data_IF_974282813487
#
_entry.id   IF_974282813487
#
_cell.length_a   1.000
_cell.length_b   1.000
_cell.length_c   1.000
_cell.angle_alpha   90.00
_cell.angle_beta   90.00
_cell.angle_gamma   90.00
#
_symmetry.space_group_name_H-M   'P 1'
#
loop_
_entity.id
_entity.type
_entity.pdbx_description
1 polymer ?
#
# COMPACT_ATOMS: atom_id res chain seq x y z
N UNK A 1 -30.75 28.84 20.56
CA UNK A 1 -30.74 29.04 19.22
C UNK A 1 -29.70 29.41 18.62
N UNK A 2 -28.43 29.86 19.28
CA UNK A 2 -27.54 31.15 19.20
C UNK A 2 -26.10 30.19 18.38
N UNK A 3 -25.72 29.43 19.15
CA UNK A 3 -24.17 28.76 19.02
C UNK A 3 -24.37 28.59 17.36
N UNK A 4 -25.18 28.02 16.56
CA UNK A 4 -24.76 27.34 15.97
C UNK A 4 -24.24 28.12 14.42
N UNK A 5 -24.08 29.54 13.83
CA UNK A 5 -23.35 30.05 12.76
C UNK A 5 -21.71 30.15 13.54
N UNK A 6 -21.40 30.18 14.57
CA UNK A 6 -19.80 30.44 15.40
C UNK A 6 -19.48 28.86 15.21
N UNK A 7 -20.49 28.33 15.60
CA UNK A 7 -19.36 26.21 15.32
C UNK A 7 -19.35 26.03 14.07
N UNK A 8 -20.43 26.81 12.84
CA UNK A 8 -20.31 26.03 11.33
C UNK A 8 -18.71 26.79 11.17
N UNK A 9 -18.58 28.18 11.57
CA UNK A 9 -16.85 28.88 11.01
C UNK A 9 -15.80 28.36 11.63
N UNK A 10 -16.44 27.84 13.19
CA UNK A 10 -15.20 27.20 13.72
C UNK A 10 -14.66 25.97 13.57
N UNK A 11 -15.20 25.46 12.99
CA UNK A 11 -15.16 23.93 12.01
C UNK A 11 -14.20 23.83 10.72
N UNK A 12 -14.91 24.86 10.11
CA UNK A 12 -14.10 25.51 8.52
C UNK A 12 -12.76 25.68 9.02
N UNK A 13 -12.39 26.67 9.97
CA UNK A 13 -11.07 27.01 10.66
C UNK A 13 -10.24 26.20 10.68
N UNK A 14 -11.05 25.28 11.64
CA UNK A 14 -10.23 23.80 12.03
C UNK A 14 -9.82 23.06 11.34
N UNK A 15 -10.64 22.83 10.49
CA UNK A 15 -10.24 22.33 8.78
C UNK A 15 -9.13 22.69 8.42
N UNK A 16 -9.21 23.88 8.09
CA UNK A 16 -8.11 25.11 6.89
C UNK A 16 -6.83 24.90 7.64
N UNK A 17 -7.06 24.87 8.82
CA UNK A 17 -6.06 24.92 9.46
C UNK A 17 -4.93 23.68 9.85
N UNK A 18 -5.46 22.26 10.19
CA UNK A 18 -5.16 21.38 9.82
C UNK A 18 -4.35 21.02 8.67
N UNK A 19 -5.37 21.31 7.25
CA UNK A 19 -4.47 21.16 5.64
C UNK A 19 -3.49 22.04 5.40
N UNK A 20 -3.52 23.40 5.90
CA UNK A 20 -2.46 23.92 6.13
C UNK A 20 -1.74 23.53 6.53
N UNK A 21 -1.11 23.25 8.06
CA UNK A 21 -0.36 22.55 8.82
C UNK A 21 0.24 21.12 7.96
N UNK A 22 -0.20 20.35 7.81
CA UNK A 22 0.01 19.15 6.81
C UNK A 22 0.33 19.52 5.63
N UNK A 23 0.29 21.11 4.94
CA UNK A 23 1.02 21.24 3.32
C UNK A 23 2.71 22.04 3.72
N UNK A 24 2.09 22.54 4.76
CA UNK A 24 3.65 23.05 5.48
C UNK A 24 4.79 21.80 5.88
N UNK A 25 4.37 20.87 6.85
CA UNK A 25 5.10 19.63 7.10
C UNK A 25 6.01 18.98 5.89
N UNK A 26 4.76 18.78 4.68
CA UNK A 26 5.31 18.37 3.60
C UNK A 26 6.22 19.11 2.58
N UNK A 27 6.09 20.95 2.62
CA UNK A 27 6.99 21.42 1.70
C UNK A 27 8.32 21.35 2.37
N UNK A 28 8.04 21.31 3.71
CA UNK A 28 9.56 21.00 4.83
C UNK A 28 10.24 19.61 4.44
N UNK A 29 9.47 18.67 3.80
CA UNK A 29 10.30 17.23 3.61
C UNK A 29 11.10 17.23 2.54
N UNK A 30 9.95 17.85 1.60
CA UNK A 30 10.41 17.97 -0.10
C UNK A 30 11.43 19.11 -0.19
N UNK A 31 11.65 19.81 0.27
CA UNK A 31 12.76 21.01 0.64
C UNK A 31 14.00 20.15 0.95
N UNK A 32 13.89 19.34 1.48
CA UNK A 32 15.52 18.19 2.77
C UNK A 32 16.15 17.69 1.77
N UNK A 33 16.19 17.88 0.62
CA UNK A 33 17.38 17.47 -0.62
C UNK A 33 17.25 15.89 -0.24
N UNK A 34 16.58 14.83 -1.19
CA UNK A 34 16.67 13.69 -1.32
C UNK A 34 16.95 13.26 -2.51
N UNK A 35 17.96 12.35 -2.98
CA UNK A 35 18.76 11.83 -3.74
C UNK A 35 17.83 11.13 -5.22
N UNK A 36 15.92 11.14 -5.05
CA UNK A 36 15.22 10.81 -5.57
C UNK A 36 14.60 11.06 -5.80
N UNK A 37 13.61 11.40 -6.84
CA UNK A 37 12.03 12.54 -7.37
C UNK A 37 11.25 11.64 -6.22
N UNK A 38 11.65 9.60 -6.83
CA UNK A 38 10.96 8.93 -6.23
C UNK A 38 10.83 8.42 -4.37
N UNK A 39 11.60 8.97 -3.91
CA UNK A 39 11.76 9.14 -2.18
C UNK A 39 11.17 10.55 -1.70
N UNK A 40 10.71 11.24 -2.52
CA UNK A 40 10.46 12.43 -2.11
C UNK A 40 8.70 12.68 -2.17
N UNK A 41 8.08 11.73 -3.98
CA UNK A 41 6.86 11.96 -3.70
C UNK A 41 6.09 10.82 -2.82
N UNK A 42 7.08 9.85 -2.30
CA UNK A 42 6.32 8.75 -1.67
C UNK A 42 5.66 8.83 -0.16
N UNK A 43 6.49 10.22 0.72
CA UNK A 43 5.87 10.44 2.16
C UNK A 43 4.85 11.79 1.98
N UNK A 44 4.73 12.20 1.16
CA UNK A 44 3.47 13.07 0.47
C UNK A 44 2.57 12.74 -0.19
N UNK A 45 2.73 11.12 -0.40
CA UNK A 45 1.35 10.42 -0.30
C UNK A 45 0.53 9.63 0.44
N UNK A 46 1.47 9.89 1.81
CA UNK A 46 0.88 8.80 2.76
C UNK A 46 -0.39 9.23 3.84
N UNK A 47 -1.06 10.19 2.82
CA UNK A 47 -2.41 10.70 3.86
C UNK A 47 -3.87 10.47 3.15
N UNK A 48 -5.03 10.34 4.27
CA UNK A 48 -6.31 9.84 3.85
C UNK A 48 -6.74 11.38 2.94
N UNK A 49 -6.52 11.33 1.95
CA UNK A 49 -6.81 12.20 1.00
C UNK A 49 -9.28 11.89 0.48
N UNK A 50 -9.14 10.54 0.43
CA UNK A 50 -9.86 10.20 0.31
C UNK A 50 -11.05 10.35 1.90
N UNK A 51 -10.67 10.45 2.94
CA UNK A 51 -10.92 10.85 4.04
C UNK A 51 -11.58 12.55 4.10
N UNK A 52 -10.19 13.27 4.00
CA UNK A 52 -10.50 14.51 3.97
C UNK A 52 -11.21 14.61 2.88
N UNK A 53 -11.88 14.32 1.67
CA UNK A 53 -13.06 14.63 0.48
C UNK A 53 -14.14 14.03 1.62
N UNK A 54 -14.42 13.28 2.21
CA UNK A 54 -15.41 12.55 2.58
C UNK A 54 -16.05 13.71 3.70
N UNK A 55 -15.44 13.84 4.80
CA UNK A 55 -15.27 15.11 5.49
C UNK A 55 -15.72 16.38 4.98
N UNK A 56 -15.08 17.33 3.63
CA UNK A 56 -15.22 18.49 3.26
C UNK A 56 -16.95 18.53 2.75
N UNK A 57 -17.19 16.89 1.75
CA UNK A 57 -18.64 16.77 1.50
C UNK A 57 -19.95 16.63 2.97
N UNK A 58 -19.13 16.36 3.90
CA UNK A 58 -19.88 15.87 5.06
C UNK A 58 -20.43 17.73 5.94
N UNK A 59 -19.67 18.18 5.23
CA UNK A 59 -19.67 19.91 6.14
C UNK A 59 -20.64 20.64 5.26
N UNK A 60 -19.94 20.46 3.79
CA UNK A 60 -21.04 20.90 2.69
C UNK A 60 -22.62 20.39 3.03
N UNK A 61 -22.76 19.40 3.72
CA UNK A 61 -24.23 18.62 3.32
C UNK A 61 -24.79 19.45 4.64
N UNK A 62 -24.22 19.23 6.07
CA UNK A 62 -24.74 19.61 7.52
C UNK A 62 -25.22 21.52 7.27
N UNK A 63 -24.20 21.85 6.72
CA UNK A 63 -24.13 23.46 7.15
C UNK A 63 -24.91 23.88 5.54
N UNK A 64 -25.35 23.50 4.96
CA UNK A 64 -25.97 24.03 3.30
C UNK A 64 -26.66 25.48 3.26
N UNK A 65 -27.13 25.66 4.35
CA UNK A 65 -28.21 26.74 4.60
C UNK A 65 -27.62 27.85 5.25
N UNK A 66 -26.51 27.67 6.10
CA UNK A 66 -25.70 28.16 7.07
C UNK A 66 -24.27 29.10 6.42
N UNK A 67 -23.76 28.50 5.15
CA UNK A 67 -22.65 28.48 4.47
C UNK A 67 -22.74 29.71 3.64
N UNK A 68 -22.04 30.91 3.60
CA UNK A 68 -22.30 31.72 2.69
C UNK A 68 -21.50 31.35 1.30
N UNK A 69 -21.87 31.60 0.29
CA UNK A 69 -22.17 31.21 -1.10
C UNK A 69 -20.62 31.07 -1.63
N UNK A 70 -19.38 31.83 -0.82
CA UNK A 70 -17.98 31.60 -0.80
C UNK A 70 -17.11 30.71 -0.02
N UNK A 71 -18.41 30.47 0.92
CA UNK A 71 -17.29 29.21 1.67
C UNK A 71 -17.66 28.04 0.99
N UNK A 72 -19.11 27.80 0.71
CA UNK A 72 -18.99 26.34 0.31
C UNK A 72 -18.09 26.08 -1.46
N UNK A 73 -18.48 27.48 -2.16
CA UNK A 73 -17.57 27.02 -3.62
C UNK A 73 -16.27 26.97 -2.84
N UNK A 74 -15.90 27.18 -2.15
CA UNK A 74 -13.77 27.18 -1.67
C UNK A 74 -14.11 25.26 -1.12
N UNK A 75 -15.18 24.83 -0.44
CA UNK A 75 -15.04 23.97 0.34
C UNK A 75 -15.18 22.78 -0.97
N UNK A 76 -15.94 22.94 -2.07
CA UNK A 76 -16.12 22.09 -3.23
C UNK A 76 -14.55 21.87 -3.86
N UNK A 77 -14.21 23.06 -3.97
CA UNK A 77 -12.68 23.42 -4.84
C UNK A 77 -11.56 22.60 -4.16
N UNK A 78 -11.88 22.45 -2.67
CA UNK A 78 -11.20 21.72 -2.28
C UNK A 78 -10.86 20.33 -1.93
N UNK A 79 -12.76 20.16 -1.67
CA UNK A 79 -12.90 18.16 -2.16
C UNK A 79 -12.23 18.24 -3.56
N UNK A 80 -12.46 18.93 -4.81
CA UNK A 80 -11.65 18.67 -6.06
C UNK A 80 -10.79 18.30 -5.51
N UNK A 81 -9.79 19.10 -5.40
CA UNK A 81 -8.31 18.87 -4.99
C UNK A 81 -7.84 17.46 -4.30
N UNK A 82 -8.71 17.48 -3.61
CA UNK A 82 -8.22 16.10 -2.66
C UNK A 82 -8.23 14.74 -3.53
N UNK A 83 -9.78 14.71 -4.44
CA UNK A 83 -10.10 14.04 -5.97
C UNK A 83 -8.95 13.35 -6.46
N UNK A 84 -8.59 14.55 -6.96
CA UNK A 84 -6.99 14.63 -7.78
C UNK A 84 -5.73 13.89 -6.86
N UNK A 85 -5.48 14.67 -5.96
CA UNK A 85 -4.42 14.18 -5.28
C UNK A 85 -4.99 12.67 -5.05
N UNK A 86 -5.95 12.25 -4.50
CA UNK A 86 -6.48 10.63 -4.35
C UNK A 86 -6.02 9.89 -5.36
N UNK A 87 -5.98 10.08 -6.98
CA UNK A 87 -6.21 9.69 -7.92
C UNK A 87 -4.65 9.60 -8.40
N UNK A 88 -3.69 11.09 -8.30
CA UNK A 88 -2.74 11.02 -8.27
C UNK A 88 -1.81 9.80 -7.42
N UNK A 89 -2.28 9.94 -6.27
CA UNK A 89 -1.59 9.00 -5.07
C UNK A 89 -1.58 7.60 -5.78
N UNK A 90 -3.00 7.39 -6.10
CA UNK A 90 -2.69 5.97 -6.57
C UNK A 90 -2.01 5.61 -7.94
N UNK A 91 -1.99 6.50 -8.48
CA UNK A 91 -1.00 6.14 -9.98
C UNK A 91 0.29 6.11 -9.59
N UNK A 92 0.60 7.03 -8.72
CA UNK A 92 2.18 6.65 -8.44
C UNK A 92 2.68 5.42 -7.61
N UNK A 93 1.66 5.31 -6.80
CA UNK A 93 1.37 3.74 -5.76
C UNK A 93 1.41 2.55 -7.02
N UNK A 94 0.77 2.73 -8.13
CA UNK A 94 0.76 1.66 -8.89
C UNK A 94 2.44 1.60 -9.28
N UNK A 95 3.04 2.45 -9.84
CA UNK A 95 4.14 2.89 -10.59
C UNK A 95 5.23 2.22 -9.62
N UNK A 96 5.23 2.66 -8.02
CA UNK A 96 6.16 1.86 -7.40
C UNK A 96 5.66 0.42 -6.89
N UNK A 97 4.61 0.05 -6.94
CA UNK A 97 4.52 -1.57 -6.74
C UNK A 97 5.14 -2.16 -8.20
N UNK A 98 5.15 -1.69 -9.16
CA UNK A 98 5.78 -1.72 -10.59
C UNK A 98 7.03 -2.12 -10.70
N UNK A 99 7.46 -1.31 -10.02
CA UNK A 99 9.25 -1.50 -9.79
C UNK A 99 9.62 -2.28 -8.78
N UNK A 100 9.32 -2.11 -7.88
CA UNK A 100 9.26 -2.74 -7.08
C UNK A 100 9.27 -4.67 -7.59
N UNK A 101 8.26 -5.30 -8.10
CA UNK A 101 8.00 -6.18 -8.88
C UNK A 101 8.72 -6.66 -9.72
N UNK A 102 9.25 -5.51 -10.18
CA UNK A 102 10.66 -5.54 -11.63
C UNK A 102 11.89 -6.10 -10.93
N UNK A 103 12.12 -5.57 -9.71
CA UNK A 103 13.49 -5.64 -9.12
C UNK A 103 13.34 -6.93 -8.25
N UNK A 104 12.08 -7.03 -7.76
CA UNK A 104 12.00 -8.65 -6.74
C UNK A 104 12.10 -9.95 -7.79
N UNK A 105 11.57 -9.75 -9.32
CA UNK A 105 11.79 -10.41 -10.19
C UNK A 105 13.39 -10.65 -11.10
N UNK A 106 14.44 -9.56 -11.25
CA UNK A 106 15.40 -9.37 -11.29
C UNK A 106 16.56 -10.43 -10.15
N UNK A 107 16.03 -9.82 -8.68
CA UNK A 107 16.71 -11.07 -7.80
C UNK A 107 16.35 -12.20 -8.01
N UNK A 108 15.20 -12.82 -7.48
CA UNK A 108 14.86 -13.79 -8.20
C UNK A 108 15.61 -14.76 -9.54
N UNK A 109 15.15 -13.87 -10.69
CA UNK A 109 16.14 -15.14 -11.93
C UNK A 109 17.65 -14.87 -11.47
N UNK A 110 18.50 -13.58 -10.90
CA UNK A 110 20.23 -13.78 -10.54
C UNK A 110 20.02 -14.94 -9.29
N UNK A 111 19.80 -15.21 -8.15
CA UNK A 111 19.39 -15.89 -7.28
C UNK A 111 19.01 -17.04 -7.53
N UNK A 112 18.55 -17.31 -8.73
CA UNK A 112 17.50 -18.82 -8.84
C UNK A 112 18.67 -19.34 -10.02
N UNK A 113 19.19 -18.52 -10.99
CA UNK A 113 20.14 -18.77 -12.27
C UNK A 113 21.64 -19.23 -10.95
N UNK A 114 21.91 -18.37 -10.15
CA UNK A 114 22.87 -18.81 -9.17
C UNK A 114 22.94 -20.08 -8.22
N UNK A 115 22.06 -20.66 -7.98
CA UNK A 115 21.42 -21.97 -7.36
C UNK A 115 21.48 -22.73 -8.59
N UNK A 116 20.67 -22.28 -9.53
CA UNK A 116 20.83 -24.10 -10.41
C UNK A 116 22.29 -24.43 -11.16
N UNK A 117 23.13 -23.23 -11.45
CA UNK A 117 24.76 -23.12 -11.58
C UNK A 117 25.42 -24.04 -10.55
N UNK A 118 25.19 -23.47 -9.01
CA UNK A 118 26.12 -24.29 -8.55
C UNK A 118 25.37 -25.73 -7.73
N UNK A 119 24.03 -26.36 -8.27
CA UNK A 119 23.11 -27.61 -8.02
C UNK A 119 24.07 -28.26 -8.96
N UNK A 120 23.91 -27.80 -9.91
CA UNK A 120 24.58 -29.07 -11.54
C UNK A 120 25.82 -29.07 -11.14
N UNK A 121 26.55 -27.96 -10.93
CA UNK A 121 28.38 -28.19 -10.29
C UNK A 121 28.04 -29.15 -9.48
N UNK A 122 27.50 -29.28 -8.54
CA UNK A 122 27.94 -29.99 -7.61
C UNK A 122 26.96 -31.32 -7.79
N UNK A 123 25.98 -32.09 -8.62
CA UNK A 123 26.01 -32.86 -8.88
C UNK A 123 27.01 -33.42 -10.26
N UNK A 124 27.42 -32.46 -10.65
CA UNK A 124 28.75 -33.46 -11.90
C UNK A 124 29.85 -33.78 -10.98
N UNK A 125 30.00 -32.95 -10.10
CA UNK A 125 31.22 -33.61 -9.32
C UNK A 125 30.83 -34.89 -8.64
N UNK A 126 29.77 -35.29 -8.24
CA UNK A 126 29.54 -36.71 -7.66
C UNK A 126 29.45 -37.39 -8.77
N UNK A 127 28.60 -37.17 -10.09
CA UNK A 127 28.70 -38.09 -11.13
C UNK A 127 30.03 -38.55 -11.83
N UNK A 128 30.82 -37.36 -11.51
CA UNK A 128 32.43 -37.81 -12.31
C UNK A 128 32.93 -38.78 -11.42
N UNK A 129 32.84 -39.43 -10.60
CA UNK A 129 32.91 -40.77 -9.49
C UNK A 129 34.25 -40.39 -9.15
N UNK A 130 34.50 -38.98 -8.30
CA UNK A 130 35.39 -38.49 -7.34
C UNK A 130 34.75 -38.98 -6.32
N UNK A 131 35.49 -40.10 -5.72
CA UNK A 131 34.89 -40.34 -4.19
C UNK A 131 35.67 -39.81 -2.72
N UNK A 132 35.29 -38.44 -2.35
CA UNK A 132 36.15 -37.89 -1.14
C UNK A 132 35.99 -38.25 -0.04
N UNK A 133 36.57 -39.50 -0.26
CA UNK A 133 37.13 -40.52 1.59
C UNK A 133 37.94 -39.31 2.13
N UNK A 134 38.75 -38.60 1.14
CA UNK A 134 39.73 -37.73 1.98
C UNK A 134 39.08 -36.69 3.39
N UNK A 135 37.82 -36.17 3.11
CA UNK A 135 37.34 -34.81 3.43
C UNK A 135 35.75 -34.51 3.24
N UNK A 136 35.05 -35.73 4.21
CA UNK A 136 33.96 -35.70 4.68
C UNK A 136 33.68 -34.58 5.04
N UNK A 137 34.02 -33.79 6.19
CA UNK A 137 33.72 -32.42 6.90
C UNK A 137 33.91 -31.52 5.73
N UNK A 138 34.49 -31.71 4.77
CA UNK A 138 34.49 -29.98 3.64
C UNK A 138 33.09 -30.43 2.65
N UNK A 139 32.63 -31.68 2.31
CA UNK A 139 31.59 -31.94 1.57
C UNK A 139 30.48 -31.68 2.19
N UNK A 140 30.43 -32.43 3.59
CA UNK A 140 29.36 -31.61 4.54
C UNK A 140 28.73 -30.05 4.16
N UNK A 141 30.12 -29.42 4.18
CA UNK A 141 29.68 -27.68 4.68
C UNK A 141 29.13 -27.17 2.80
N UNK A 142 30.19 -27.89 2.07
CA UNK A 142 29.71 -27.90 0.58
C UNK A 142 28.63 -28.15 0.50
N UNK A 143 28.04 -29.43 0.17
CA UNK A 143 26.26 -29.43 0.34
C UNK A 143 25.43 -28.62 0.99
N UNK A 144 25.78 -28.43 2.25
CA UNK A 144 25.05 -27.24 3.11
C UNK A 144 24.98 -25.78 2.48
N UNK A 145 26.01 -25.44 2.07
CA UNK A 145 26.58 -24.18 1.36
C UNK A 145 25.18 -24.15 -0.11
N UNK A 146 25.50 -25.48 -0.90
CA UNK A 146 24.52 -25.29 -2.07
C UNK A 146 23.28 -25.52 -2.05
N UNK A 147 22.53 -26.44 -0.75
CA UNK A 147 21.39 -26.24 -0.24
C UNK A 147 20.79 -24.76 0.15
N UNK A 148 21.72 -24.18 1.00
CA UNK A 148 21.61 -22.85 1.52
C UNK A 148 21.22 -21.81 -0.20
N UNK A 149 21.90 -22.01 -0.79
CA UNK A 149 22.28 -20.99 -1.96
C UNK A 149 20.52 -21.78 -2.84
N UNK A 150 20.36 -23.10 -2.72
CA UNK A 150 19.07 -23.60 -3.78
C UNK A 150 18.06 -22.90 -3.15
N UNK A 151 18.20 -22.78 -1.32
CA UNK A 151 17.06 -21.95 -0.91
C UNK A 151 16.71 -20.48 -1.04
N UNK A 152 17.61 -19.91 -1.69
CA UNK A 152 18.24 -18.49 -1.59
C UNK A 152 17.23 -17.76 -2.06
N UNK A 153 16.32 -18.28 -3.44
CA UNK A 153 15.31 -17.39 -3.88
C UNK A 153 13.77 -17.63 -3.53
N UNK A 154 13.44 -18.43 -3.31
CA UNK A 154 12.55 -19.06 -2.06
C UNK A 154 12.17 -18.44 -0.39
N UNK A 155 13.89 -17.70 -0.09
CA UNK A 155 13.72 -16.85 1.21
C UNK A 155 13.76 -15.38 0.68
N UNK A 156 14.08 -15.10 -0.65
CA UNK A 156 13.89 -13.39 -1.22
C UNK A 156 12.94 -13.37 -1.40
N UNK A 157 11.77 -14.29 -2.26
CA UNK A 157 10.45 -14.70 -2.63
C UNK A 157 9.88 -14.20 -1.40
N UNK A 158 10.09 -14.65 -0.10
CA UNK A 158 8.99 -14.84 0.81
C UNK A 158 9.29 -13.75 1.90
N UNK A 159 10.29 -12.71 1.91
CA UNK A 159 10.43 -11.66 1.94
C UNK A 159 9.58 -10.65 1.77
N UNK A 160 10.18 -10.60 -0.02
CA UNK A 160 9.50 -9.59 -0.63
C UNK A 160 7.94 -9.54 -0.52
N UNK A 161 7.65 -10.76 -0.20
CA UNK A 161 5.59 -11.22 -0.20
C UNK A 161 5.54 -10.73 0.93
N UNK A 162 6.43 -10.92 2.41
CA UNK A 162 5.87 -10.02 3.56
C UNK A 162 5.85 -8.76 3.62
N UNK A 163 6.92 -7.69 2.88
CA UNK A 163 7.16 -6.79 2.79
C UNK A 163 5.93 -5.87 1.77
N UNK A 164 5.70 -7.00 0.89
CA UNK A 164 4.84 -6.38 -0.06
C UNK A 164 3.08 -6.35 0.94
N UNK A 165 3.20 -7.77 1.95
CA UNK A 165 1.52 -7.92 2.46
C UNK A 165 1.51 -6.65 3.75
N UNK A 166 2.60 -5.94 4.01
CA UNK A 166 2.86 -4.94 5.29
C UNK A 166 2.53 -3.74 4.73
N UNK A 167 2.63 -3.56 3.65
CA UNK A 167 2.41 -2.09 2.94
C UNK A 167 0.94 -2.38 2.38
N UNK A 168 0.23 -3.37 2.03
CA UNK A 168 -0.79 -3.73 1.84
C UNK A 168 -1.88 -3.37 2.64
N UNK A 169 -1.51 -3.83 3.58
CA UNK A 169 -2.45 -4.12 5.22
C UNK A 169 -2.33 -2.61 5.34
N UNK A 170 -1.47 -1.92 5.41
CA UNK A 170 -1.49 -0.51 6.00
C UNK A 170 -2.33 0.69 4.96
N UNK A 171 -1.96 0.01 3.20
CA UNK A 171 -3.35 0.85 2.46
C UNK A 171 -4.73 0.40 2.13
N UNK A 172 -5.12 -0.69 3.33
CA UNK A 172 -5.99 -1.35 3.46
C UNK A 172 -6.91 -0.56 3.82
N UNK A 173 -6.78 0.57 4.01
CA UNK A 173 -8.14 1.73 4.22
C UNK A 173 -9.46 1.19 3.75
N UNK A 174 -10.63 1.17 3.93
CA UNK A 174 -11.83 1.17 3.46
C UNK A 174 -11.65 2.60 2.47
N UNK A 175 -11.77 1.94 0.96
CA UNK A 175 -12.36 2.89 -0.06
C UNK A 175 -13.22 3.95 0.22
N UNK A 176 -13.04 5.28 0.29
CA UNK A 176 -14.69 6.21 0.81
C UNK A 176 -15.36 5.75 -0.30
N UNK A 177 -15.79 4.85 -1.17
CA UNK A 177 -16.94 4.28 -2.28
C UNK A 177 -17.24 2.87 -1.67
N UNK A 178 -16.81 2.98 -0.47
CA UNK A 178 -17.30 1.27 -0.37
C UNK A 178 -19.14 1.53 0.16
N UNK A 179 -20.31 1.02 -0.39
CA UNK A 179 -21.79 1.47 -0.09
C UNK A 179 -21.92 0.83 1.51
N UNK A 180 -22.60 1.09 2.68
CA UNK A 180 -22.41 0.90 3.86
C UNK A 180 -23.97 -0.08 3.59
N UNK A 181 -23.62 -1.22 3.75
CA UNK A 181 -25.04 -2.69 3.94
C UNK A 181 -25.50 -3.20 2.97
N UNK A 182 -24.04 -4.37 2.04
CA UNK A 182 -25.10 -5.40 1.21
C UNK A 182 -24.25 -6.64 1.72
N UNK A 183 -24.32 -6.97 3.02
CA UNK A 183 -24.29 -8.04 3.51
C UNK A 183 -25.32 -8.80 4.52
N UNK A 184 -26.27 -7.88 4.39
CA UNK A 184 -27.87 -8.77 5.45
C UNK A 184 -28.63 -9.70 4.53
N UNK A 185 -28.51 -9.33 3.06
CA UNK A 185 -30.08 -10.44 2.59
C UNK A 185 -29.99 -11.30 1.81
N UNK A 186 -29.04 -11.90 2.10
CA UNK A 186 -28.78 -13.90 1.71
C UNK A 186 -29.47 -14.55 2.27
N UNK A 187 -29.80 -14.48 3.29
CA UNK A 187 -30.11 -15.43 4.60
C UNK A 187 -31.88 -16.10 4.62
N UNK A 188 -32.51 -14.70 4.52
CA UNK A 188 -33.70 -15.06 4.54
C UNK A 188 -34.81 -15.80 3.55
N UNK A 189 -34.12 -15.91 2.03
CA UNK A 189 -34.48 -16.51 1.00
C UNK A 189 -34.31 -17.94 0.77
N UNK A 190 -34.01 -18.32 2.07
CA UNK A 190 -33.98 -19.78 2.12
C UNK A 190 -34.65 -20.71 3.14
N UNK A 191 -35.57 -19.67 3.93
CA UNK A 191 -36.25 -20.35 5.08
C UNK A 191 -37.85 -20.48 4.10
N UNK A 192 -38.04 -20.06 3.19
CA UNK A 192 -39.52 -20.17 2.76
C UNK A 192 -40.29 -21.62 1.75
N UNK A 193 -39.29 -22.59 1.97
CA UNK A 193 -39.63 -23.76 1.12
C UNK A 193 -40.99 -24.60 2.16
N UNK A 194 -42.15 -24.23 1.32
CA UNK A 194 -43.71 -25.12 2.51
C UNK A 194 -43.19 -26.54 1.93
N UNK A 195 -43.49 -27.49 2.67
CA UNK A 195 -44.07 -28.62 2.09
C UNK A 195 -45.40 -29.10 1.61
N UNK A 196 -45.74 -29.65 0.72
CA UNK A 196 -46.86 -29.67 -0.09
C UNK A 196 -47.73 -31.03 0.97
N UNK A 197 -48.92 -30.54 1.11
CA UNK A 197 -49.60 -30.73 1.40
C UNK A 197 -50.95 -31.50 0.98
#
# INVERSE_FOLDING_TARGET
AADTPISALESICRFGSRTREHTEDLSSRLTGGTESVFAVVLPTIDHDYAGAANEARRLEHRFDEELPARASSLLSELRELFVIADATRQYFTTIYLQRELARLSRLITYSGTAAILLSTLVIMIYASGYPPVAFEGWLLVLVSAALAVAFSPLAVLFAYVVRISAVLKRTSAPGAFTPPGEFHRSYEARGAVRPPG
#
